data_IF_928343073050
#
_entry.id   IF_928343073050
#
_cell.length_a   1.000
_cell.length_b   1.000
_cell.length_c   1.000
_cell.angle_alpha   90.00
_cell.angle_beta   90.00
_cell.angle_gamma   90.00
#
_symmetry.space_group_name_H-M   'P 1'
#
loop_
_entity.id
_entity.type
_entity.pdbx_description
1 polymer ?
#
# COMPACT_ATOMS: atom_id res chain seq x y z
N UNK A 1 7.22 2.74 4.89
CA UNK A 1 8.36 2.77 3.14
C UNK A 1 9.87 1.64 3.60
N UNK A 2 10.27 2.83 4.44
CA UNK A 2 11.79 2.13 4.12
C UNK A 2 11.72 0.72 5.07
N UNK A 3 10.84 0.42 5.92
CA UNK A 3 10.68 -1.04 6.46
C UNK A 3 10.27 -1.99 5.97
N UNK A 4 9.00 -1.83 4.87
CA UNK A 4 8.52 -2.34 4.05
C UNK A 4 9.77 -2.36 2.74
N UNK A 5 10.66 -1.75 2.25
CA UNK A 5 11.96 -1.97 1.48
C UNK A 5 12.51 -2.90 2.10
N UNK A 6 13.38 -2.54 3.55
CA UNK A 6 14.13 -3.81 3.51
C UNK A 6 13.54 -4.92 4.20
N UNK A 7 12.30 -5.11 4.90
CA UNK A 7 11.43 -6.58 4.86
C UNK A 7 11.72 -7.37 3.15
N UNK A 8 10.71 -6.84 2.13
CA UNK A 8 11.23 -7.36 0.49
C UNK A 8 12.78 -8.03 0.57
N UNK A 9 13.89 -6.32 0.55
CA UNK A 9 14.62 -7.16 0.60
C UNK A 9 15.62 -8.73 1.15
N UNK A 10 14.67 -9.16 2.07
CA UNK A 10 15.24 -10.27 3.14
C UNK A 10 14.67 -11.47 1.93
N UNK A 11 13.46 -11.26 1.17
CA UNK A 11 13.50 -12.45 0.20
C UNK A 11 14.08 -11.86 -1.33
N UNK A 12 14.68 -10.89 -1.63
CA UNK A 12 15.51 -10.70 -2.75
C UNK A 12 15.12 -9.85 -3.23
N UNK A 13 13.62 -9.23 -3.35
CA UNK A 13 13.12 -8.72 -4.17
C UNK A 13 13.54 -6.77 -3.71
N UNK A 14 13.73 -6.50 -4.67
CA UNK A 14 13.83 -5.34 -4.78
C UNK A 14 12.51 -3.87 -4.92
N UNK A 15 12.50 -3.03 -3.97
CA UNK A 15 10.66 -2.52 -3.91
C UNK A 15 11.20 -0.82 -4.02
N UNK A 16 10.63 -0.43 -5.13
CA UNK A 16 10.92 0.64 -5.14
C UNK A 16 9.16 1.73 -5.31
N UNK A 17 9.56 3.00 -4.69
CA UNK A 17 8.63 3.93 -4.49
C UNK A 17 8.75 4.77 -5.19
N UNK A 18 7.80 5.36 -6.10
CA UNK A 18 7.64 6.76 -6.42
C UNK A 18 6.93 7.71 -5.84
N UNK A 19 7.70 9.06 -6.24
CA UNK A 19 6.83 10.15 -5.26
C UNK A 19 5.01 10.00 -5.75
N UNK A 20 5.26 9.84 -6.55
CA UNK A 20 3.65 10.01 -7.12
C UNK A 20 2.63 8.52 -6.25
N UNK A 21 3.24 7.48 -5.97
CA UNK A 21 2.87 6.54 -5.52
C UNK A 21 3.06 6.76 -3.89
N UNK A 22 3.72 7.90 -3.08
CA UNK A 22 3.38 8.27 -2.03
C UNK A 22 2.40 9.27 -1.55
N UNK A 23 2.41 10.17 -3.13
CA UNK A 23 1.25 11.22 -2.81
C UNK A 23 -0.36 10.61 -2.92
N UNK A 24 -0.15 9.49 -4.02
CA UNK A 24 -1.39 8.65 -4.39
C UNK A 24 -2.02 7.60 -2.56
N UNK A 25 -0.56 7.33 -1.99
CA UNK A 25 -0.73 6.63 -0.91
C UNK A 25 -1.68 7.32 0.30
N UNK A 26 -0.81 8.63 0.38
CA UNK A 26 -1.21 9.91 1.21
C UNK A 26 -2.47 10.37 1.12
N UNK A 27 -2.75 10.71 -0.37
CA UNK A 27 -4.38 10.86 -0.87
C UNK A 27 -5.49 9.62 -0.17
N UNK A 28 -5.03 8.36 -0.39
CA UNK A 28 -5.80 7.62 0.00
C UNK A 28 -6.24 7.44 1.63
N UNK A 29 -5.38 7.68 2.25
CA UNK A 29 -5.66 7.68 3.82
C UNK A 29 -5.76 8.54 3.92
N UNK A 30 -6.00 10.10 3.59
CA UNK A 30 -6.61 11.22 3.91
C UNK A 30 -8.55 11.02 3.86
N UNK A 31 -8.72 10.83 2.35
CA UNK A 31 -9.72 10.09 2.46
C UNK A 31 -10.84 8.99 2.96
N UNK A 32 -10.05 8.05 3.18
CA UNK A 32 -10.79 7.18 4.19
C UNK A 32 -10.71 7.60 5.68
N UNK A 33 -10.16 8.73 6.34
CA UNK A 33 -10.14 9.44 7.61
C UNK A 33 -11.18 10.33 7.52
N UNK A 34 -11.65 11.30 6.31
CA UNK A 34 -12.59 11.79 6.12
C UNK A 34 -14.21 10.95 6.23
N UNK A 35 -13.68 9.78 5.67
CA UNK A 35 -15.29 8.67 4.64
C UNK A 35 -15.57 8.17 6.40
N UNK A 36 -14.56 7.46 6.78
CA UNK A 36 -14.48 6.18 7.90
C UNK A 36 -14.56 6.65 9.24
N UNK A 37 -13.55 6.76 9.71
CA UNK A 37 -13.11 7.57 11.00
C UNK A 37 -11.60 8.13 10.74
N UNK A 38 -11.20 9.38 11.38
CA UNK A 38 -10.33 9.37 11.69
C UNK A 38 -9.17 9.11 12.61
N UNK A 39 -8.33 8.01 12.14
CA UNK A 39 -7.05 7.62 12.77
C UNK A 39 -5.62 8.39 13.27
N UNK A 40 -6.20 9.21 11.94
CA UNK A 40 -4.93 10.41 11.79
C UNK A 40 -3.59 9.29 10.79
N UNK A 41 -2.06 9.46 10.98
CA UNK A 41 -1.31 9.02 10.07
C UNK A 41 -1.25 7.41 10.24
N UNK A 42 -1.70 6.30 11.70
CA UNK A 42 -2.00 5.41 11.62
C UNK A 42 -3.00 4.30 10.14
N UNK A 43 -3.69 5.64 9.36
CA UNK A 43 -4.12 4.99 8.35
C UNK A 43 -3.20 4.45 7.25
N UNK A 44 -2.29 5.33 7.16
CA UNK A 44 -0.99 4.63 6.87
C UNK A 44 -0.40 3.43 6.26
N UNK A 45 -0.40 2.55 7.73
CA UNK A 45 -0.11 1.40 8.13
C UNK A 45 -1.42 0.54 7.16
N UNK A 46 -2.83 0.32 7.47
CA UNK A 46 -3.60 -0.67 7.06
C UNK A 46 -3.68 -0.38 5.61
N UNK A 47 -3.48 1.09 4.66
CA UNK A 47 -3.02 1.24 3.51
C UNK A 47 -1.60 0.92 2.81
N UNK A 48 -1.00 0.55 3.71
CA UNK A 48 0.21 -0.06 2.92
C UNK A 48 0.33 -1.30 3.05
N UNK A 49 0.05 -2.06 4.17
CA UNK A 49 -0.19 -3.52 4.35
C UNK A 49 -1.10 -3.99 2.91
N UNK A 50 -2.54 -3.88 2.43
CA UNK A 50 -2.91 -3.96 1.68
C UNK A 50 -2.54 -3.47 0.23
N UNK A 51 -1.61 -2.43 0.08
CA UNK A 51 -1.05 -2.05 -1.35
C UNK A 51 -0.10 -3.45 -1.68
N UNK A 52 0.55 -3.66 -0.44
CA UNK A 52 1.68 -4.56 -0.99
C UNK A 52 1.13 -6.34 -0.54
N UNK A 53 -0.27 -6.60 -0.14
CA UNK A 53 -0.27 -7.66 -0.09
C UNK A 53 0.04 -8.80 -0.73
N UNK A 54 -0.16 -8.58 -2.05
CA UNK A 54 0.05 -9.54 -3.21
C UNK A 54 1.74 -9.37 -3.19
N UNK A 55 2.35 -8.56 -3.58
CA UNK A 55 3.70 -9.16 -3.70
C UNK A 55 4.43 -9.62 -2.33
N UNK A 56 3.74 -8.96 -1.12
CA UNK A 56 4.49 -9.99 0.03
C UNK A 56 4.20 -11.27 -0.16
N UNK A 57 2.84 -12.20 -0.47
CA UNK A 57 2.72 -13.08 -0.55
C UNK A 57 3.71 -13.73 -1.77
N UNK A 58 3.87 -13.14 -2.92
CA UNK A 58 4.66 -13.64 -4.12
C UNK A 58 5.97 -13.77 -3.53
N UNK A 59 6.28 -12.84 -2.77
CA UNK A 59 7.84 -12.48 -2.62
C UNK A 59 8.59 -13.67 -2.50
N UNK A 60 8.78 -14.56 -1.98
CA UNK A 60 9.58 -16.00 -2.41
C UNK A 60 10.43 -16.69 -3.52
N UNK A 61 8.93 -16.31 -4.09
CA UNK A 61 9.18 -17.03 -5.25
C UNK A 61 9.79 -15.82 -6.22
N UNK A 62 9.59 -14.72 -6.25
CA UNK A 62 9.94 -13.37 -6.71
C UNK A 62 11.66 -12.97 -6.58
N UNK A 63 12.34 -14.03 -5.70
CA UNK A 63 13.71 -13.54 -5.66
C UNK A 63 14.50 -12.76 -6.88
N UNK A 64 15.62 -11.86 -6.60
CA UNK A 64 16.02 -11.02 -8.02
C UNK A 64 15.43 -10.35 -8.20
N UNK A 65 13.83 -9.76 -8.71
CA UNK A 65 13.01 -9.11 -9.40
C UNK A 65 13.26 -7.29 -8.21
N UNK A 66 13.37 -6.53 -9.13
CA UNK A 66 12.43 -5.09 -8.63
C UNK A 66 11.06 -4.93 -8.90
N UNK A 67 10.76 -4.33 -7.88
CA UNK A 67 9.26 -4.38 -7.87
C UNK A 67 8.87 -2.82 -8.07
N UNK A 68 8.22 -1.89 -8.83
CA UNK A 68 7.91 -0.62 -8.96
C UNK A 68 6.41 -0.35 -8.56
N UNK A 69 6.38 0.71 -7.16
CA UNK A 69 4.78 0.91 -6.83
C UNK A 69 4.92 2.12 -7.70
N UNK A 70 4.07 2.44 -7.97
CA UNK A 70 3.74 4.22 -8.91
C UNK A 70 2.25 4.20 -8.19
N UNK A 71 1.37 5.32 -8.39
CA UNK A 71 0.55 5.66 -8.59
C UNK A 71 -0.79 4.76 -9.26
N UNK A 72 -0.33 4.04 -9.93
CA UNK A 72 -1.64 3.47 -10.91
C UNK A 72 -1.67 2.01 -10.05
N UNK A 73 -0.27 1.48 -9.84
CA UNK A 73 -0.54 0.09 -8.88
C UNK A 73 -0.91 0.72 -7.75
N UNK A 74 -0.61 1.74 -6.46
CA UNK A 74 -1.79 2.07 -5.48
C UNK A 74 -3.26 2.40 -6.17
N UNK A 75 -3.71 3.01 -6.80
CA UNK A 75 -4.93 2.54 -7.40
C UNK A 75 -5.79 1.50 -7.45
N UNK A 76 -4.63 0.67 -8.33
CA UNK A 76 -5.25 -0.97 -8.51
C UNK A 76 -5.35 -1.62 -7.65
N UNK A 77 -5.21 -1.49 -6.62
CA UNK A 77 -4.92 -2.46 -5.25
C UNK A 77 -5.87 -1.92 -3.99
N UNK A 78 -6.07 -0.54 -3.92
CA UNK A 78 -6.94 0.07 -2.65
C UNK A 78 -7.89 0.91 -3.34
N UNK A 79 -7.54 1.47 -4.45
CA UNK A 79 -9.19 2.35 -5.22
C UNK A 79 -10.23 2.39 -4.92
N UNK A 80 -10.73 1.14 -5.39
CA UNK A 80 -11.71 0.71 -4.74
C UNK A 80 -12.30 -0.11 -4.04
N UNK A 81 -11.27 -0.27 -2.82
CA UNK A 81 -11.89 -0.29 -1.55
C UNK A 81 -11.73 0.45 -0.97
N UNK A 82 -10.83 1.77 -1.21
CA UNK A 82 -11.41 3.45 -0.72
C UNK A 82 -12.73 3.57 -0.79
N UNK A 83 -13.24 3.27 -2.38
CA UNK A 83 -14.63 3.86 -2.30
C UNK A 83 -15.59 3.13 -1.78
N UNK A 84 -15.06 2.11 -1.59
CA UNK A 84 -16.26 1.28 -0.39
C UNK A 84 -16.26 1.54 0.75
N UNK A 85 -17.34 2.51 1.54
CA UNK A 85 -17.29 2.74 3.00
C UNK A 85 -17.62 1.58 3.75
N UNK A 86 -18.18 0.76 3.87
CA UNK A 86 -18.82 -0.27 4.84
C UNK A 86 -17.54 -1.36 4.13
N UNK A 87 -16.78 -1.82 3.21
CA UNK A 87 -15.76 -1.84 3.06
C UNK A 87 -14.81 -1.99 3.53
N UNK A 88 -14.42 -0.50 3.45
CA UNK A 88 -13.58 0.39 4.36
C UNK A 88 -13.43 0.15 5.66
N UNK A 89 -14.50 0.23 6.28
CA UNK A 89 -14.62 0.03 7.86
C UNK A 89 -14.25 -1.10 8.41
N UNK A 90 -14.24 -2.50 7.66
CA UNK A 90 -13.65 -3.69 8.06
C UNK A 90 -12.52 -4.00 7.55
N UNK A 91 -11.60 -2.70 6.31
CA UNK A 91 -10.60 -3.80 6.00
C UNK A 91 -9.15 -2.73 5.71
N UNK A 92 -9.93 -1.92 6.16
CA UNK A 92 -8.44 -0.86 5.91
C UNK A 92 -8.65 0.73 7.21
#
# INVERSE_FOLDING_TARGET
IKQYIALMKTEGVDLVFTDDAIDSLAGIAVDLNASVENIGARRLQTVMERVLDEISYDAPDRHGTSVTVDAAYVEKHVGDLSRNTDLSRFIL
#
